data_IF_036990155418
#
_entry.id   IF_036990155418
#
_cell.length_a   1.000
_cell.length_b   1.000
_cell.length_c   1.000
_cell.angle_alpha   90.00
_cell.angle_beta   90.00
_cell.angle_gamma   90.00
#
_symmetry.space_group_name_H-M   'P 1'
#
loop_
_entity.id
_entity.type
_entity.pdbx_description
1 polymer ?
#
# COMPACT_ATOMS: atom_id res chain seq x y z
N UNK A 1 -18.50 2.50 3.51
CA UNK A 1 -17.21 1.86 3.09
C UNK A 1 -17.87 0.73 2.59
N UNK A 2 -17.59 0.52 1.43
CA UNK A 2 -18.15 -0.66 0.22
C UNK A 2 -17.52 -1.92 1.09
N UNK A 3 -18.63 -3.06 0.54
CA UNK A 3 -18.46 -4.27 1.95
C UNK A 3 -17.35 -4.70 1.11
N UNK A 4 -16.45 -5.50 1.98
CA UNK A 4 -15.39 -6.22 1.30
C UNK A 4 -14.97 -7.09 -0.26
N UNK A 5 -16.31 -7.70 -0.49
CA UNK A 5 -16.64 -8.34 -1.95
C UNK A 5 -16.82 -7.34 -2.54
N UNK A 6 -17.71 -6.17 -2.60
CA UNK A 6 -17.68 -5.33 -3.70
C UNK A 6 -16.22 -4.33 -4.33
N UNK A 7 -15.53 -4.29 -3.01
CA UNK A 7 -14.35 -4.10 -3.77
C UNK A 7 -13.40 -5.11 -4.15
N UNK A 8 -12.98 -5.80 -3.82
CA UNK A 8 -12.78 -7.19 -4.32
C UNK A 8 -13.42 -7.23 -5.92
N UNK A 9 -14.84 -6.99 -6.23
CA UNK A 9 -15.21 -7.62 -7.60
C UNK A 9 -14.87 -6.13 -8.35
N UNK A 10 -14.66 -5.02 -7.96
CA UNK A 10 -14.33 -3.78 -8.07
C UNK A 10 -13.20 -3.35 -9.17
N UNK A 11 -12.03 -4.86 -8.85
CA UNK A 11 -10.68 -4.79 -9.40
C UNK A 11 -11.05 -5.62 -11.08
N UNK A 12 -12.20 -5.87 -11.44
CA UNK A 12 -12.48 -5.99 -12.65
C UNK A 12 -12.66 -5.12 -13.82
N UNK A 13 -13.07 -3.73 -13.35
CA UNK A 13 -12.76 -2.38 -14.05
C UNK A 13 -11.95 -1.96 -14.56
N UNK A 14 -10.67 -2.43 -13.66
CA UNK A 14 -9.03 -1.90 -14.05
C UNK A 14 -8.28 -3.14 -14.57
N UNK A 15 -7.12 -2.45 -15.13
CA UNK A 15 -6.35 -3.56 -15.86
C UNK A 15 -6.07 -3.12 -17.06
N UNK A 16 -5.22 -3.98 -17.36
CA UNK A 16 -4.79 -4.32 -18.76
C UNK A 16 -4.99 -5.64 -19.79
N UNK A 17 -5.80 -5.31 -20.51
CA UNK A 17 -6.17 -6.75 -21.62
C UNK A 17 -5.24 -6.28 -22.97
N UNK A 18 -4.25 -6.18 -23.26
CA UNK A 18 -3.13 -5.97 -24.39
C UNK A 18 -2.89 -7.77 -24.61
N UNK A 19 -2.30 -7.25 -25.53
CA UNK A 19 -1.43 -8.72 -26.16
C UNK A 19 -0.16 -9.05 -24.93
N UNK A 20 0.55 -7.69 -24.82
CA UNK A 20 1.91 -8.13 -23.97
C UNK A 20 1.36 -8.33 -22.53
N UNK A 21 -0.20 -8.00 -21.84
CA UNK A 21 -0.78 -8.71 -20.38
C UNK A 21 -0.73 -9.88 -20.63
N UNK A 22 -1.80 -9.98 -22.10
CA UNK A 22 -1.75 -12.08 -22.16
C UNK A 22 -0.35 -13.04 -22.30
N UNK A 23 0.49 -12.51 -23.19
CA UNK A 23 1.77 -12.94 -22.72
C UNK A 23 2.63 -13.49 -21.89
N UNK A 24 2.52 -12.66 -20.97
CA UNK A 24 3.13 -12.13 -19.51
C UNK A 24 2.24 -13.50 -18.63
N UNK A 25 1.00 -13.25 -18.88
CA UNK A 25 -0.20 -14.19 -18.00
C UNK A 25 0.23 -15.59 -18.92
N UNK A 26 0.27 -16.10 -19.38
CA UNK A 26 0.57 -17.36 -20.39
C UNK A 26 1.32 -17.85 -20.30
N UNK A 27 2.46 -16.94 -20.23
CA UNK A 27 3.76 -17.44 -19.67
C UNK A 27 3.88 -17.97 -18.31
N UNK A 28 2.92 -17.54 -17.17
CA UNK A 28 3.05 -17.93 -15.88
C UNK A 28 2.00 -19.24 -15.63
N UNK A 29 1.68 -19.80 -17.20
CA UNK A 29 0.31 -20.53 -16.56
C UNK A 29 -1.07 -20.68 -16.63
N UNK A 30 -1.50 -19.06 -16.53
CA UNK A 30 -2.48 -18.68 -16.37
C UNK A 30 -3.49 -18.31 -17.53
N UNK A 31 -4.76 -19.65 -17.77
CA UNK A 31 -5.43 -19.67 -18.99
C UNK A 31 -6.05 -18.26 -18.83
N UNK A 32 -5.83 -17.39 -19.98
CA UNK A 32 -5.79 -15.72 -20.25
C UNK A 32 -7.40 -15.94 -20.82
N UNK A 33 -7.54 -16.75 -21.58
CA UNK A 33 -9.37 -16.43 -22.22
C UNK A 33 -10.21 -16.90 -20.65
N UNK A 34 -10.16 -18.19 -20.02
CA UNK A 34 -11.22 -18.39 -19.18
C UNK A 34 -11.40 -17.28 -18.19
N UNK A 35 -9.63 -16.86 -17.56
CA UNK A 35 -9.80 -15.11 -16.72
C UNK A 35 -10.85 -14.18 -17.45
N UNK A 36 -10.07 -14.02 -18.79
CA UNK A 36 -10.63 -12.70 -19.24
C UNK A 36 -12.25 -13.05 -19.43
N UNK A 37 -12.75 -14.04 -20.16
CA UNK A 37 -14.58 -14.50 -20.16
C UNK A 37 -14.78 -14.31 -18.73
N UNK A 38 -14.31 -14.66 -17.32
CA UNK A 38 -15.15 -14.35 -16.34
C UNK A 38 -14.73 -13.00 -15.59
N UNK A 39 -13.85 -12.48 -15.70
CA UNK A 39 -13.58 -10.66 -15.49
C UNK A 39 -14.56 -10.22 -16.25
N UNK A 40 -14.71 -10.72 -17.51
CA UNK A 40 -16.08 -9.80 -18.17
C UNK A 40 -17.19 -9.56 -17.64
N UNK A 41 -17.63 -11.47 -17.25
CA UNK A 41 -18.90 -11.34 -16.50
C UNK A 41 -18.93 -10.58 -15.05
N UNK A 42 -18.07 -10.86 -14.51
CA UNK A 42 -17.86 -9.95 -13.89
C UNK A 42 -18.01 -8.08 -13.64
N UNK A 43 -17.37 -8.05 -14.69
CA UNK A 43 -17.70 -6.36 -15.24
C UNK A 43 -18.79 -6.14 -15.96
N UNK A 44 -19.53 -6.75 -16.39
CA UNK A 44 -20.92 -6.54 -16.98
C UNK A 44 -21.68 -6.76 -15.79
N UNK A 45 -21.82 -7.11 -14.95
CA UNK A 45 -22.76 -6.99 -13.83
C UNK A 45 -22.61 -5.71 -12.90
N UNK A 46 -21.55 -4.80 -12.98
CA UNK A 46 -21.25 -3.70 -12.92
C UNK A 46 -22.46 -2.43 -14.22
N UNK A 47 -23.15 -3.22 -14.95
CA UNK A 47 -23.83 -2.49 -15.83
C UNK A 47 -25.51 -2.63 -15.93
N UNK A 48 -25.89 -1.58 -15.17
CA UNK A 48 -27.63 -2.11 -14.70
C UNK A 48 -28.35 -2.82 -15.97
N UNK A 49 -27.95 -2.35 -17.19
CA UNK A 49 -28.48 -2.72 -18.76
C UNK A 49 -28.34 -4.46 -18.79
N UNK A 50 -27.28 -4.95 -17.96
CA UNK A 50 -27.42 -6.32 -18.00
C UNK A 50 -27.51 -7.08 -16.89
N UNK A 51 -28.97 -7.13 -16.97
CA UNK A 51 -30.09 -7.57 -16.37
C UNK A 51 -29.82 -8.91 -15.04
N UNK A 52 -29.37 -9.98 -15.84
CA UNK A 52 -28.77 -10.92 -15.57
C UNK A 52 -27.48 -11.24 -14.49
N UNK A 53 -26.31 -10.73 -15.13
CA UNK A 53 -25.33 -9.72 -14.42
C UNK A 53 -25.36 -9.05 -13.60
N UNK A 54 -25.94 -8.12 -13.37
CA UNK A 54 -26.35 -6.96 -12.42
C UNK A 54 -27.31 -8.13 -11.58
N UNK A 55 -28.23 -8.64 -11.38
CA UNK A 55 -28.90 -9.35 -10.09
C UNK A 55 -28.03 -10.51 -9.61
N UNK A 56 -27.47 -11.09 -10.28
CA UNK A 56 -26.07 -11.92 -9.76
C UNK A 56 -25.18 -10.71 -8.61
N UNK A 57 -24.75 -10.23 -9.91
CA UNK A 57 -24.00 -9.31 -8.77
C UNK A 57 -24.79 -8.80 -7.56
N UNK A 58 -25.45 -8.03 -7.72
CA UNK A 58 -26.89 -7.60 -6.48
C UNK A 58 -26.82 -8.93 -5.85
N UNK A 59 -27.27 -9.90 -5.37
CA UNK A 59 -27.01 -10.75 -4.93
C UNK A 59 -25.71 -11.20 -4.09
N UNK A 60 -24.61 -10.94 -4.94
CA UNK A 60 -23.17 -11.30 -4.45
C UNK A 60 -22.89 -9.70 -3.19
N UNK A 61 -23.25 -8.70 -3.31
CA UNK A 61 -23.05 -7.72 -2.59
C UNK A 61 -23.73 -7.46 -1.01
N UNK A 62 -25.11 -8.29 -1.42
CA UNK A 62 -26.09 -8.36 -0.36
C UNK A 62 -25.93 -9.36 0.54
N UNK A 63 -25.27 -10.86 0.02
CA UNK A 63 -25.13 -11.77 0.54
C UNK A 63 -24.14 -11.69 2.03
N UNK A 64 -23.78 -13.05 2.74
CA UNK A 64 -22.90 -13.40 3.62
C UNK A 64 -22.16 -13.77 2.79
N UNK A 65 -21.45 -14.12 1.98
CA UNK A 65 -19.92 -14.69 1.12
C UNK A 65 -19.05 -13.20 1.62
N UNK A 66 -17.80 -14.34 1.82
CA UNK A 66 -16.53 -13.53 2.19
C UNK A 66 -15.88 -13.32 0.54
N UNK A 67 -14.79 -12.41 0.98
CA UNK A 67 -13.76 -12.43 -0.16
C UNK A 67 -12.73 -13.62 -0.26
N UNK A 68 -12.74 -14.17 0.34
CA UNK A 68 -12.37 -15.86 1.14
C UNK A 68 -13.12 -16.60 0.22
N UNK A 69 -14.43 -16.95 0.31
CA UNK A 69 -15.26 -17.83 -0.20
C UNK A 69 -15.18 -17.18 -1.87
N UNK A 70 -15.45 -15.84 -2.39
CA UNK A 70 -15.35 -15.67 -3.55
C UNK A 70 -14.35 -16.20 -4.30
N UNK A 71 -12.99 -15.68 -3.84
CA UNK A 71 -11.85 -16.16 -4.79
C UNK A 71 -11.83 -17.94 -4.45
N UNK A 72 -12.34 -18.48 -4.09
CA UNK A 72 -12.17 -20.16 -3.51
C UNK A 72 -13.22 -20.64 -4.86
N UNK A 73 -14.28 -19.88 -5.06
CA UNK A 73 -15.42 -19.88 -6.07
C UNK A 73 -15.09 -19.72 -7.49
N UNK A 74 -14.21 -18.70 -7.71
CA UNK A 74 -13.94 -17.99 -8.71
C UNK A 74 -12.30 -18.49 -8.64
N UNK A 75 -11.67 -19.30 -9.84
CA UNK A 75 -10.44 -19.31 -9.52
C UNK A 75 -9.67 -18.21 -10.50
N UNK A 76 -10.39 -18.05 -11.49
CA UNK A 76 -9.81 -16.86 -12.61
C UNK A 76 -10.03 -15.68 -11.93
N UNK A 77 -10.44 -14.66 -10.83
CA UNK A 77 -10.32 -14.08 -9.85
C UNK A 77 -9.35 -13.66 -9.01
N UNK A 78 -8.81 -14.53 -8.37
CA UNK A 78 -7.47 -15.42 -7.65
C UNK A 78 -6.64 -15.28 -8.83
N UNK A 79 -6.12 -15.87 -10.01
CA UNK A 79 -5.29 -15.78 -10.89
C UNK A 79 -5.16 -14.42 -11.37
N UNK A 80 -6.46 -14.12 -11.61
CA UNK A 80 -6.11 -12.02 -11.90
C UNK A 80 -5.61 -11.25 -11.11
N UNK A 81 -5.70 -11.44 -9.28
CA UNK A 81 -5.21 -10.90 -8.44
C UNK A 81 -3.46 -10.87 -8.33
N UNK A 82 -3.40 -12.08 -8.55
CA UNK A 82 -1.57 -12.49 -8.42
C UNK A 82 -0.83 -12.25 -9.72
N UNK A 83 -1.66 -12.29 -10.80
CA UNK A 83 -0.73 -11.92 -12.59
C UNK A 83 -0.73 -10.44 -12.06
N UNK A 84 -1.24 -9.33 -11.70
CA UNK A 84 -1.65 -7.86 -11.09
C UNK A 84 -0.51 -7.98 -10.27
N UNK A 85 -0.15 -8.74 -8.82
CA UNK A 85 0.81 -8.76 -8.16
C UNK A 85 2.44 -8.68 -8.41
N UNK A 86 2.04 -10.12 -9.45
CA UNK A 86 3.52 -10.73 -10.26
C UNK A 86 3.86 -9.39 -11.24
N UNK A 87 3.23 -8.57 -11.65
CA UNK A 87 3.49 -7.66 -12.93
C UNK A 87 4.03 -6.61 -12.05
N UNK A 88 3.53 -5.81 -11.08
CA UNK A 88 3.63 -5.01 -10.30
C UNK A 88 5.51 -5.32 -9.80
N UNK A 89 5.39 -6.34 -8.75
CA UNK A 89 6.45 -6.78 -8.41
C UNK A 89 7.90 -6.87 -9.65
N UNK A 90 7.54 -7.57 -10.49
CA UNK A 90 8.17 -7.57 -11.91
C UNK A 90 8.66 -6.29 -12.00
N UNK A 91 8.50 -5.09 -12.38
CA UNK A 91 8.05 -3.35 -12.69
C UNK A 91 8.90 -3.23 -12.02
N UNK A 92 8.55 -2.98 -10.41
CA UNK A 92 9.70 -2.50 -9.58
C UNK A 92 10.97 -3.19 -9.91
N UNK A 93 11.27 -4.44 -9.87
CA UNK A 93 12.19 -4.85 -10.08
C UNK A 93 13.69 -4.32 -11.32
N UNK A 94 12.78 -4.73 -12.60
CA UNK A 94 13.13 -3.46 -13.28
C UNK A 94 13.37 -2.55 -13.56
N UNK A 95 13.11 -1.30 -12.16
CA UNK A 95 13.08 -0.01 -12.28
C UNK A 95 14.04 -0.34 -11.18
N UNK A 96 14.17 -1.26 -10.20
CA UNK A 96 15.46 -0.86 -9.16
C UNK A 96 16.63 -1.14 -9.62
N UNK A 97 16.79 -2.36 -10.49
CA UNK A 97 18.14 -2.48 -11.78
C UNK A 97 18.33 -1.76 -12.49
N UNK A 98 17.85 -1.09 -13.20
CA UNK A 98 18.09 0.12 -14.01
C UNK A 98 18.58 1.20 -13.41
N UNK A 99 18.18 1.60 -12.36
CA UNK A 99 18.52 2.86 -11.55
C UNK A 99 19.64 2.51 -10.95
N UNK A 100 20.02 0.97 -10.13
CA UNK A 100 21.14 0.93 -9.18
C UNK A 100 22.39 1.10 -10.27
N UNK A 101 21.77 0.42 -11.40
CA UNK A 101 23.25 0.75 -12.92
C UNK A 101 23.45 1.49 -13.31
N UNK A 102 22.79 2.81 -12.72
CA UNK A 102 23.12 4.19 -13.25
C UNK A 102 23.76 4.86 -11.38
N UNK A 103 23.10 4.96 -10.71
CA UNK A 103 23.27 5.16 -9.31
C UNK A 103 23.11 3.70 -8.62
N UNK A 104 24.45 3.15 -8.00
CA UNK A 104 24.42 2.02 -7.11
C UNK A 104 24.57 2.37 -5.62
N UNK A 105 24.67 3.42 -5.31
CA UNK A 105 24.21 4.14 -3.35
C UNK A 105 22.76 4.56 -3.45
N UNK A 106 21.99 4.95 -4.69
CA UNK A 106 21.17 5.90 -4.69
C UNK A 106 19.78 4.92 -3.59
N UNK A 107 19.05 5.40 -2.59
CA UNK A 107 17.75 4.45 -1.97
C UNK A 107 16.80 4.99 -2.96
N UNK A 108 16.70 2.79 -3.73
CA UNK A 108 15.07 3.55 -4.48
C UNK A 108 14.29 3.01 -3.08
N UNK A 109 13.15 3.72 -3.43
CA UNK A 109 11.84 3.62 -2.04
C UNK A 109 10.45 3.98 -2.42
N UNK A 110 9.72 2.73 -1.83
CA UNK A 110 8.07 3.08 -2.32
C UNK A 110 8.11 3.51 -1.42
N UNK A 111 6.92 4.89 -1.80
CA UNK A 111 5.94 5.42 -0.95
C UNK A 111 4.52 4.87 -1.42
N UNK A 112 4.13 4.09 0.47
CA UNK A 112 3.25 3.35 0.42
C UNK A 112 2.10 3.89 1.28
N UNK A 113 0.93 4.24 0.64
CA UNK A 113 -0.25 5.06 0.75
C UNK A 113 -1.46 4.48 0.80
N UNK A 114 -1.46 3.04 0.31
CA UNK A 114 -2.61 2.11 -0.23
C UNK A 114 -3.38 1.73 1.03
N UNK A 115 -5.03 2.29 1.39
CA UNK A 115 -5.49 0.86 2.94
C UNK A 115 -5.49 -0.94 2.17
N UNK A 116 -5.96 -0.56 1.03
CA UNK A 116 -6.19 -2.44 0.14
C UNK A 116 -4.92 -2.33 -0.41
N UNK A 117 -3.74 -2.58 -0.35
CA UNK A 117 -2.58 -2.52 -1.42
C UNK A 117 -2.66 -3.82 -2.40
N UNK A 118 -3.39 -4.60 -2.45
CA UNK A 118 -3.75 -6.35 -2.99
C UNK A 118 -4.35 -5.89 -4.02
N UNK A 119 -5.68 -5.26 -4.11
CA UNK A 119 -6.74 -4.54 -4.66
C UNK A 119 -5.82 -3.57 -6.08
N UNK A 120 -5.00 -3.12 -5.62
CA UNK A 120 -4.06 -1.80 -6.55
C UNK A 120 -3.36 -3.32 -7.38
N UNK A 121 -2.68 -4.48 -7.25
CA UNK A 121 -1.79 -5.15 -7.45
C UNK A 121 -0.76 -4.95 -6.63
N UNK A 122 -0.60 -4.36 -5.69
CA UNK A 122 0.51 -4.26 -4.42
C UNK A 122 0.94 -5.46 -3.70
N UNK A 123 1.69 -5.94 -3.72
CA UNK A 123 2.23 -7.01 -2.62
C UNK A 123 3.07 -6.28 -1.87
N UNK A 124 2.96 -5.96 -0.89
CA UNK A 124 3.90 -5.45 0.08
C UNK A 124 5.56 -5.69 0.50
N UNK A 125 4.69 -7.48 0.94
CA UNK A 125 6.15 -8.27 1.25
C UNK A 125 7.29 -8.54 -0.15
N UNK A 126 6.48 -8.67 -1.39
CA UNK A 126 7.11 -8.82 -3.24
C UNK A 126 7.93 -7.33 -3.24
N UNK A 127 7.34 -6.62 -2.99
CA UNK A 127 7.61 -5.05 -3.25
C UNK A 127 8.94 -4.45 -2.47
N UNK A 128 8.52 -4.80 -0.93
CA UNK A 128 9.53 -4.86 0.28
C UNK A 128 10.71 -5.21 -0.16
N UNK A 129 10.70 -6.61 -0.66
CA UNK A 129 11.90 -7.39 -0.51
C UNK A 129 13.30 -6.93 -2.04
N UNK A 130 12.46 -5.84 -2.81
CA UNK A 130 13.52 -5.35 -3.94
C UNK A 130 13.43 -4.21 -3.82
N UNK A 131 12.58 -3.15 -3.48
CA UNK A 131 13.46 -2.04 -2.79
C UNK A 131 14.05 -1.90 -1.71
N UNK A 132 15.30 -0.76 -1.58
CA UNK A 132 15.95 -0.63 -0.33
C UNK A 132 14.96 0.17 0.86
N UNK A 133 13.77 1.33 0.68
CA UNK A 133 13.31 1.26 2.08
C UNK A 133 11.86 1.75 1.46
N UNK A 134 10.88 1.58 2.53
CA UNK A 134 10.02 2.03 2.50
C UNK A 134 9.09 3.26 3.50
N UNK A 135 8.59 3.92 2.68
CA UNK A 135 7.85 5.09 3.31
C UNK A 135 6.14 4.69 3.30
N UNK A 136 5.89 5.36 4.60
CA UNK A 136 4.21 5.00 4.50
C UNK A 136 4.17 6.43 4.63
N UNK A 137 2.99 6.78 3.57
CA UNK A 137 2.43 8.21 3.14
C UNK A 137 1.47 8.18 3.94
N UNK A 138 0.81 7.37 5.03
CA UNK A 138 -0.19 7.78 6.05
C UNK A 138 0.20 9.23 6.58
N UNK A 139 -1.06 10.03 6.46
CA UNK A 139 -1.34 11.43 6.92
C UNK A 139 -2.30 11.63 7.71
N UNK A 140 -2.47 10.99 8.70
CA UNK A 140 -4.00 10.77 9.79
C UNK A 140 -4.32 12.08 10.33
N UNK A 141 -2.97 12.60 10.66
CA UNK A 141 -2.73 14.03 11.11
C UNK A 141 -3.93 15.05 10.64
N UNK A 142 -3.82 14.71 8.73
CA UNK A 142 -4.67 15.64 8.19
C UNK A 142 -6.56 15.85 8.53
N UNK A 143 -6.40 14.98 9.26
CA UNK A 143 -7.99 14.69 9.67
C UNK A 143 -8.58 15.97 10.53
N UNK A 144 -7.38 16.00 11.07
CA UNK A 144 -7.96 16.42 13.15
C UNK A 144 -9.27 15.79 13.69
N UNK A 145 -8.82 14.79 13.20
CA UNK A 145 -9.44 13.65 14.15
C UNK A 145 -8.59 12.31 14.66
N UNK A 146 -8.86 12.56 16.44
CA UNK A 146 -7.67 11.58 17.01
C UNK A 146 -8.00 10.36 16.93
N UNK A 147 -9.13 9.85 16.47
CA UNK A 147 -9.31 8.61 16.07
C UNK A 147 -8.43 8.08 14.73
N UNK A 148 -8.20 8.56 14.47
CA UNK A 148 -7.17 8.47 12.92
C UNK A 148 -6.17 8.15 13.57
N UNK A 149 -5.91 8.25 14.76
CA UNK A 149 -4.15 7.69 15.06
C UNK A 149 -4.28 6.20 15.18
N UNK A 150 -5.82 5.50 16.15
CA UNK A 150 -5.79 4.08 15.48
C UNK A 150 -5.55 3.56 14.52
N UNK A 151 -6.17 4.42 13.49
CA UNK A 151 -5.87 3.53 11.97
C UNK A 151 -4.81 3.41 11.63
N UNK A 152 -4.15 5.35 11.74
CA UNK A 152 -2.60 5.00 11.76
C UNK A 152 -1.72 4.11 12.30
N UNK A 153 -1.98 3.38 13.19
CA UNK A 153 -1.37 2.71 14.39
C UNK A 153 -1.26 1.15 13.66
N UNK A 154 -2.59 0.67 13.19
CA UNK A 154 -3.00 -0.51 12.17
C UNK A 154 -2.35 -0.48 11.00
N UNK A 155 -1.83 0.74 10.34
CA UNK A 155 -1.82 0.56 9.01
C UNK A 155 -0.34 0.90 9.27
N UNK A 156 0.26 1.25 9.90
CA UNK A 156 2.03 1.22 9.98
C UNK A 156 2.21 -0.39 10.64
N UNK A 157 1.55 -0.68 11.81
CA UNK A 157 1.82 -2.26 12.09
C UNK A 157 1.11 -3.19 10.49
N UNK A 158 0.33 -3.18 9.54
CA UNK A 158 0.50 -4.13 8.79
C UNK A 158 1.52 -3.81 7.64
N UNK A 159 2.11 -2.40 7.49
CA UNK A 159 3.44 -2.10 6.45
C UNK A 159 4.48 -2.96 7.51
N UNK A 160 4.75 -3.08 8.64
CA UNK A 160 5.80 -3.81 9.09
C UNK A 160 5.51 -5.56 9.35
N UNK A 161 4.34 -5.81 9.55
CA UNK A 161 4.38 -6.83 9.83
C UNK A 161 4.39 -7.76 7.45
N UNK A 162 4.07 -6.95 6.88
CA UNK A 162 4.63 -7.33 5.45
C UNK A 162 5.90 -7.34 5.18
N UNK A 163 6.93 -6.13 5.57
CA UNK A 163 8.49 -6.04 5.16
C UNK A 163 9.11 -6.78 6.48
N UNK A 164 8.82 -7.31 7.57
CA UNK A 164 9.73 -7.45 8.78
C UNK A 164 10.28 -6.28 9.41
N UNK A 165 11.22 -6.79 10.58
CA UNK A 165 11.77 -5.73 11.21
C UNK A 165 13.02 -5.46 10.88
N UNK A 166 13.41 -6.02 9.53
CA UNK A 166 15.25 -5.54 9.28
C UNK A 166 14.88 -4.14 8.18
N UNK A 167 13.76 -4.21 7.78
CA UNK A 167 13.74 -3.43 6.19
C UNK A 167 13.50 -2.09 6.56
N UNK A 168 14.37 -1.29 6.48
CA UNK A 168 14.51 0.69 6.41
C UNK A 168 12.74 0.61 6.49
N UNK A 169 12.35 1.55 7.08
CA UNK A 169 10.76 1.73 7.83
C UNK A 169 11.03 3.24 7.90
N UNK A 170 10.31 4.28 6.85
CA UNK A 170 10.27 5.67 7.25
C UNK A 170 8.36 5.70 7.57
N UNK A 171 8.04 6.51 8.68
CA UNK A 171 6.81 6.93 9.02
C UNK A 171 6.44 8.49 8.25
N UNK A 172 5.65 8.81 7.79
CA UNK A 172 5.45 10.12 7.40
C UNK A 172 4.53 10.76 8.78
N UNK A 173 4.84 12.21 9.09
CA UNK A 173 3.80 13.13 9.92
C UNK A 173 3.26 14.49 9.04
N UNK A 174 2.60 14.67 8.99
CA UNK A 174 1.95 15.62 8.39
C UNK A 174 2.05 16.99 9.34
N UNK A 175 1.78 18.10 9.34
CA UNK A 175 1.77 19.09 9.70
C UNK A 175 1.07 20.32 9.39
N UNK A 176 0.26 19.66 8.51
CA UNK A 176 -1.04 20.51 8.04
C UNK A 176 -2.18 19.46 7.38
N UNK A 177 -3.64 19.75 6.86
CA UNK A 177 -4.20 21.14 7.46
C UNK A 177 -5.16 21.20 8.33
N UNK A 178 -5.34 19.73 8.99
CA UNK A 178 -6.31 20.26 10.05
C UNK A 178 -5.25 19.46 11.17
N UNK A 179 -4.15 19.27 11.21
CA UNK A 179 -3.19 18.68 12.25
C UNK A 179 -3.08 19.44 13.43
N UNK A 180 -3.00 19.17 14.41
CA UNK A 180 -3.01 19.93 15.63
C UNK A 180 -1.45 19.25 16.33
N UNK A 181 -1.03 20.48 17.32
CA UNK A 181 -0.09 20.04 18.45
C UNK A 181 0.08 18.28 18.82
N UNK A 182 -0.88 18.28 19.02
CA UNK A 182 -1.47 16.95 19.84
C UNK A 182 -1.23 16.15 18.75
N UNK A 183 -2.14 15.97 17.35
CA UNK A 183 -2.14 14.95 16.61
C UNK A 183 -0.67 14.72 16.07
N UNK A 184 0.67 15.69 16.08
CA UNK A 184 1.60 15.29 15.60
C UNK A 184 2.54 14.56 16.20
N UNK A 185 2.16 15.15 17.92
CA UNK A 185 3.15 14.11 18.85
C UNK A 185 2.95 12.88 18.73
N UNK A 186 1.22 12.41 18.71
CA UNK A 186 0.69 11.66 18.92
C UNK A 186 0.79 10.83 17.86
N UNK A 187 1.12 11.17 16.28
CA UNK A 187 1.57 10.57 15.70
C UNK A 187 2.91 9.89 15.34
N UNK A 188 3.78 10.92 15.83
CA UNK A 188 5.50 10.58 16.09
C UNK A 188 5.55 9.41 16.85
N UNK A 189 5.01 9.19 18.25
CA UNK A 189 4.83 8.12 19.23
C UNK A 189 4.42 7.31 18.71
N UNK A 190 2.86 7.10 17.91
CA UNK A 190 2.48 6.02 17.07
C UNK A 190 3.62 5.64 16.58
N UNK A 191 3.84 6.33 15.08
CA UNK A 191 5.49 5.84 14.51
C UNK A 191 6.32 4.93 15.38
N UNK A 192 6.84 5.84 16.12
CA UNK A 192 8.02 4.66 17.02
C UNK A 192 7.46 3.49 17.64
N UNK A 193 6.39 3.64 18.06
CA UNK A 193 5.59 2.51 18.60
C UNK A 193 5.65 0.91 17.47
N UNK A 194 5.34 1.69 16.64
CA UNK A 194 5.03 0.83 15.60
C UNK A 194 6.78 0.44 14.61
N UNK A 195 7.46 0.75 15.76
CA UNK A 195 8.82 0.36 14.77
C UNK A 195 9.54 1.23 13.40
N UNK A 196 8.92 2.19 13.35
CA UNK A 196 9.47 3.02 12.56
C UNK A 196 10.86 3.25 12.37
N UNK A 197 11.70 3.05 12.00
CA UNK A 197 13.30 4.01 11.58
C UNK A 197 13.43 5.43 11.22
N UNK A 198 13.05 5.64 10.97
CA UNK A 198 13.23 6.98 10.99
C UNK A 198 11.62 8.05 10.55
N UNK A 199 11.26 9.48 10.71
CA UNK A 199 9.99 10.15 10.50
C UNK A 199 10.90 10.92 9.23
N UNK A 200 9.70 10.94 8.06
CA UNK A 200 9.54 11.89 7.50
C UNK A 200 8.70 13.07 7.41
N UNK A 201 8.63 14.81 7.13
CA UNK A 201 7.55 15.50 7.19
C UNK A 201 6.74 15.58 5.98
N UNK A 202 5.85 15.57 5.57
CA UNK A 202 4.82 15.47 4.66
C UNK A 202 4.59 16.77 4.52
N UNK A 203 4.59 16.87 3.14
CA UNK A 203 3.58 18.54 2.60
C UNK A 203 4.59 19.70 3.72
N UNK A 204 5.90 19.67 4.02
CA UNK A 204 6.58 20.70 4.72
C UNK A 204 6.21 22.10 4.36
N UNK A 205 6.14 22.40 2.90
CA UNK A 205 6.06 23.47 2.19
C UNK A 205 4.12 24.36 2.86
N UNK A 206 3.54 24.07 3.11
CA UNK A 206 1.94 24.27 4.12
C UNK A 206 2.19 23.96 5.56
N UNK A 207 2.93 23.66 6.47
CA UNK A 207 3.41 23.19 7.64
C UNK A 207 2.81 24.39 8.39
N UNK A 208 1.79 23.98 10.02
CA UNK A 208 1.47 25.43 10.75
C UNK A 208 2.99 25.25 11.67
N UNK A 209 3.64 26.53 12.12
CA UNK A 209 4.76 26.85 12.89
C UNK A 209 4.62 26.35 14.16
N UNK A 210 3.34 25.85 14.91
CA UNK A 210 3.25 25.32 15.87
C UNK A 210 3.26 23.91 15.70
N UNK A 211 2.85 23.02 14.61
CA UNK A 211 2.75 21.77 14.14
C UNK A 211 4.31 21.27 14.11
N UNK A 212 5.03 22.20 13.19
CA UNK A 212 6.76 22.07 13.49
C UNK A 212 7.47 21.64 14.85
N UNK A 213 6.90 23.13 15.32
CA UNK A 213 7.59 22.72 16.98
C UNK A 213 7.02 21.88 17.44
N UNK A 214 5.69 20.88 17.62
CA UNK A 214 5.55 19.86 17.95
C UNK A 214 6.12 18.80 17.40
N UNK A 215 6.99 18.80 16.30
CA UNK A 215 7.60 17.92 15.64
C UNK A 215 8.78 17.21 16.54
N UNK A 216 9.41 18.56 17.18
CA UNK A 216 10.76 18.17 17.97
C UNK A 216 10.21 18.02 19.11
N UNK A 217 9.40 18.62 19.65
CA UNK A 217 8.70 18.23 21.20
C UNK A 217 8.16 16.93 20.98
N UNK A 218 7.70 16.34 20.54
CA UNK A 218 6.98 14.81 20.00
C UNK A 218 8.40 13.81 20.17
N UNK A 219 9.43 14.23 19.50
CA UNK A 219 10.53 13.22 19.28
C UNK A 219 11.48 13.15 20.67
N UNK A 220 11.33 14.50 21.39
CA UNK A 220 11.86 14.48 22.91
C UNK A 220 10.83 14.01 23.67
N UNK A 221 9.72 14.02 24.12
CA UNK A 221 8.26 13.26 24.71
C UNK A 221 8.88 11.76 24.38
N UNK A 222 8.60 11.63 23.67
CA UNK A 222 8.58 10.48 22.75
C UNK A 222 10.13 9.01 23.41
N UNK A 223 11.22 9.83 23.66
CA UNK A 223 12.45 9.50 24.43
C UNK A 223 12.96 8.86 23.00
N UNK A 224 13.22 9.60 21.72
CA UNK A 224 13.47 9.18 20.38
C UNK A 224 14.98 9.45 20.48
N UNK A 225 15.92 8.85 20.43
CA UNK A 225 17.19 9.41 20.36
C UNK A 225 17.78 9.70 18.68
N UNK A 226 17.87 10.52 17.82
CA UNK A 226 18.44 10.86 16.49
C UNK A 226 19.99 10.20 16.79
N UNK A 227 20.46 9.19 16.16
CA UNK A 227 21.72 8.87 15.89
C UNK A 227 22.33 9.41 14.54
N UNK A 228 22.91 10.37 14.12
CA UNK A 228 23.68 11.34 13.12
C UNK A 228 24.77 10.17 12.67
N UNK A 229 24.85 9.27 13.13
CA UNK A 229 26.33 8.25 12.60
C UNK A 229 25.42 6.52 12.12
N UNK A 230 24.07 7.01 12.25
CA UNK A 230 23.03 5.89 11.59
C UNK A 230 23.05 5.94 10.38
N UNK A 231 23.96 4.72 9.49
CA UNK A 231 23.42 4.74 8.36
C UNK A 231 22.33 4.93 7.96
N UNK A 232 22.01 6.04 6.67
CA UNK A 232 20.79 6.32 6.15
C UNK A 232 20.36 5.43 4.66
N UNK A 233 19.43 4.99 4.96
CA UNK A 233 18.67 3.82 4.26
C UNK A 233 18.89 2.46 4.68
N UNK A 234 19.38 1.90 5.54
CA UNK A 234 19.52 0.26 5.92
C UNK A 234 20.18 -0.15 5.40
N UNK A 235 21.48 0.30 4.66
CA UNK A 235 22.52 -0.40 4.30
C UNK A 235 23.44 -0.55 5.55
N UNK A 236 23.60 -1.96 5.70
CA UNK A 236 24.47 -2.70 6.61
C UNK A 236 25.93 -2.16 5.84
N UNK A 237 26.80 -1.50 6.46
CA UNK A 237 28.04 -0.67 5.63
C UNK A 237 28.43 -1.85 5.08
N UNK A 238 28.52 -1.94 3.93
CA UNK A 238 29.05 -2.19 2.62
C UNK A 238 30.40 -1.77 2.78
N UNK A 239 31.27 -2.49 3.33
CA UNK A 239 32.94 -2.23 3.66
C UNK A 239 33.28 -3.08 2.40
#
# INVERSE_FOLDING_TARGET
NSPEVQRLTGIVLGGCFCEHCRAAAEKTGIDWQAMVSRLRWLADGYDRYNHRQAFEMNLLWHSSVTATALLAEIPELYAFVNFRVDSLAGFYRELYEAVHAIKPDIDVRLNHYAQYPELMGLDLKSVGAIVDSIRSSDYSEQSGDPDRMEWKRAYLHGIRRAIGTDKYFLSAISPRPKATPELVRQGILVSAQCGADALTIGHYDGAWMNCLRAIREGIEEAGIVIRRDAPVCGGAGRR
#
